data_IF_773040215753
#
_entry.id   IF_773040215753
#
_cell.length_a   1.000
_cell.length_b   1.000
_cell.length_c   1.000
_cell.angle_alpha   90.00
_cell.angle_beta   90.00
_cell.angle_gamma   90.00
#
_symmetry.space_group_name_H-M   'P 1'
#
loop_
_entity.id
_entity.type
_entity.pdbx_description
1 polymer ?
#
# COMPACT_ATOMS: atom_id res chain seq x y z
N UNK A 1 -5.25 9.32 -11.28
CA UNK A 1 -5.05 8.48 -9.93
C UNK A 1 -5.63 9.39 -8.94
N UNK A 2 -6.78 8.60 -8.21
CA UNK A 2 -7.48 9.17 -6.88
C UNK A 2 -6.01 9.56 -5.75
N UNK A 3 -5.92 10.70 -5.61
CA UNK A 3 -4.61 11.10 -5.03
C UNK A 3 -5.46 11.22 -3.47
N UNK A 4 -4.44 9.50 -3.49
CA UNK A 4 -4.84 9.62 -1.73
C UNK A 4 -3.63 10.08 -0.78
N UNK A 5 -4.16 11.18 -0.37
CA UNK A 5 -3.28 11.41 0.46
C UNK A 5 -2.33 10.71 2.01
N UNK A 6 -1.23 10.31 1.90
CA UNK A 6 -0.79 9.35 2.81
C UNK A 6 -1.20 9.34 4.07
N UNK A 7 -1.66 10.51 4.94
CA UNK A 7 -2.17 10.64 6.08
C UNK A 7 -3.79 10.06 6.42
N UNK A 8 -4.15 9.80 5.15
CA UNK A 8 -6.17 9.03 5.51
C UNK A 8 -5.40 7.48 5.59
N UNK A 9 -4.22 6.93 5.08
CA UNK A 9 -4.33 5.44 4.88
C UNK A 9 -3.96 5.10 6.23
N UNK A 10 -4.21 4.24 6.58
CA UNK A 10 -4.77 3.84 8.30
C UNK A 10 -3.69 2.04 8.19
N UNK A 11 -3.80 1.71 7.11
CA UNK A 11 -3.14 0.29 6.83
C UNK A 11 -2.41 -0.27 5.38
N UNK A 12 -1.52 -0.48 4.96
CA UNK A 12 -1.30 -1.43 4.38
C UNK A 12 -0.82 -2.70 3.59
N UNK A 13 -1.88 -2.96 2.99
CA UNK A 13 -1.55 -4.41 2.84
C UNK A 13 -1.27 -4.94 1.38
N UNK A 14 0.30 -5.65 1.31
CA UNK A 14 0.91 -6.13 0.27
C UNK A 14 0.35 -7.40 -0.39
N UNK A 15 -0.02 -7.68 -1.45
CA UNK A 15 0.02 -9.31 -1.68
C UNK A 15 0.69 -9.72 -2.81
N UNK A 16 2.00 -10.69 -2.57
CA UNK A 16 3.17 -10.73 -3.68
C UNK A 16 2.11 -11.61 -4.56
N UNK A 17 2.73 -11.29 -5.41
CA UNK A 17 2.30 -12.98 -6.56
C UNK A 17 2.77 -14.22 -6.29
N UNK A 18 1.74 -15.06 -6.37
CA UNK A 18 1.00 -16.13 -5.63
C UNK A 18 0.95 -17.28 -6.93
N UNK A 19 0.71 -18.45 -6.68
CA UNK A 19 0.22 -19.62 -7.51
C UNK A 19 -1.67 -19.31 -8.09
N UNK A 20 -2.23 -18.84 -7.65
CA UNK A 20 -3.76 -18.35 -7.52
C UNK A 20 -3.51 -16.82 -8.14
N UNK A 21 -2.24 -16.19 -8.30
CA UNK A 21 -2.44 -14.57 -8.84
C UNK A 21 -0.94 -14.12 -9.44
N UNK A 22 -1.06 -14.28 -10.34
CA UNK A 22 0.13 -13.55 -11.60
C UNK A 22 0.29 -12.08 -11.23
N UNK A 23 -0.25 -11.39 -10.29
CA UNK A 23 0.24 -10.15 -10.50
C UNK A 23 0.23 -9.59 -8.70
N UNK A 24 1.08 -8.55 -8.29
CA UNK A 24 0.83 -7.97 -7.22
C UNK A 24 0.07 -7.10 -6.82
N UNK A 25 -0.79 -7.22 -5.63
CA UNK A 25 -1.55 -6.30 -5.07
C UNK A 25 -1.21 -5.75 -3.97
N UNK A 26 -1.68 -4.02 -4.14
CA UNK A 26 -1.42 -3.35 -3.08
C UNK A 26 -2.88 -2.69 -2.66
N UNK A 27 -3.44 -3.08 -1.64
CA UNK A 27 -4.81 -2.70 -1.09
C UNK A 27 -4.25 -1.84 0.29
N UNK A 28 -4.71 -0.61 0.37
CA UNK A 28 -4.63 0.36 1.36
C UNK A 28 -6.11 0.72 1.87
N UNK A 29 -6.10 0.24 3.43
CA UNK A 29 -7.39 0.92 4.36
C UNK A 29 -7.01 2.16 4.89
N UNK A 30 -7.80 2.85 4.27
CA UNK A 30 -8.18 4.42 4.74
C UNK A 30 -8.99 4.29 6.04
N UNK A 31 -8.57 5.50 7.03
CA UNK A 31 -8.52 6.19 7.85
C UNK A 31 -10.71 5.88 8.36
N UNK A 32 -11.73 6.25 7.21
CA UNK A 32 -12.49 5.88 7.03
C UNK A 32 -13.02 4.73 7.04
N UNK A 33 -12.14 3.52 7.47
CA UNK A 33 -12.56 2.28 7.19
C UNK A 33 -12.82 1.79 5.58
N UNK A 34 -12.74 2.47 4.65
CA UNK A 34 -12.40 2.90 3.03
C UNK A 34 -11.58 2.11 2.79
N UNK A 35 -11.16 0.60 1.88
CA UNK A 35 -10.22 -0.15 0.86
C UNK A 35 -10.52 0.76 -0.29
N UNK A 36 -9.15 0.42 -1.17
CA UNK A 36 -8.92 0.95 -1.87
C UNK A 36 -7.72 0.26 -2.73
N UNK A 37 -7.86 -0.30 -4.12
CA UNK A 37 -6.67 -0.73 -4.25
C UNK A 37 -6.05 0.42 -5.06
N UNK A 38 -4.81 0.05 -4.65
CA UNK A 38 -3.50 0.87 -5.13
C UNK A 38 -2.88 0.46 -6.26
N UNK A 39 -2.47 0.50 -7.61
CA UNK A 39 -1.55 0.64 -8.26
C UNK A 39 0.18 0.29 -7.97
N UNK A 40 0.56 -0.56 -7.91
CA UNK A 40 1.94 -1.44 -7.52
C UNK A 40 3.09 -0.59 -8.58
N UNK A 41 2.50 -0.69 -9.88
CA UNK A 41 3.42 -0.09 -11.00
C UNK A 41 3.39 1.51 -11.32
N UNK A 42 2.66 1.71 -10.14
CA UNK A 42 2.77 3.66 -10.03
C UNK A 42 3.71 3.96 -8.95
N UNK A 43 4.51 4.66 -9.70
CA UNK A 43 5.89 5.45 -8.97
C UNK A 43 5.56 5.53 -7.42
N UNK A 44 4.19 6.40 -7.29
CA UNK A 44 4.05 7.11 -5.86
C UNK A 44 4.09 6.05 -5.03
N UNK A 45 3.26 4.68 -5.53
CA UNK A 45 3.17 3.74 -4.69
C UNK A 45 4.06 2.57 -4.37
N UNK A 46 4.98 2.87 -5.56
CA UNK A 46 6.30 1.94 -5.05
C UNK A 46 6.95 2.88 -3.81
N UNK A 47 7.45 4.12 -3.73
CA UNK A 47 7.89 4.96 -2.80
C UNK A 47 6.81 4.72 -1.27
N UNK A 48 5.93 4.74 -1.57
CA UNK A 48 4.72 4.80 -0.17
C UNK A 48 5.16 3.42 0.79
N UNK A 49 5.26 2.22 -0.36
CA UNK A 49 5.52 0.81 0.02
C UNK A 49 6.54 1.18 1.00
N UNK A 50 7.65 1.52 0.28
CA UNK A 50 9.37 1.89 0.70
C UNK A 50 9.73 2.66 2.11
N UNK A 51 8.98 3.80 1.85
CA UNK A 51 8.74 4.61 3.17
C UNK A 51 7.69 3.75 4.45
N UNK A 52 7.18 3.22 4.01
CA UNK A 52 6.28 2.33 4.95
C UNK A 52 7.09 1.22 5.85
N UNK A 53 7.67 0.31 4.53
CA UNK A 53 8.60 -0.80 5.26
C UNK A 53 9.41 -0.14 6.27
N UNK A 54 10.50 0.89 5.54
CA UNK A 54 11.51 1.57 6.40
C UNK A 54 11.26 2.43 7.55
N UNK A 55 9.66 3.02 7.59
CA UNK A 55 9.58 3.30 9.32
C UNK A 55 8.89 2.10 10.00
N UNK A 56 8.27 1.19 9.59
CA UNK A 56 8.10 -0.09 10.00
C UNK A 56 9.33 -0.61 11.11
N UNK A 57 10.55 -0.53 10.36
CA UNK A 57 11.29 -1.17 10.96
C UNK A 57 12.18 -0.18 12.32
N UNK A 58 11.55 0.75 12.90
CA UNK A 58 11.77 1.34 13.95
C UNK A 58 10.53 1.02 15.11
N UNK A 59 11.30 -0.46 15.43
CA UNK A 59 10.64 -1.44 16.55
C UNK A 59 11.48 -0.48 17.53
N UNK A 60 10.84 0.61 18.33
CA UNK A 60 10.72 0.90 19.54
C UNK A 60 10.50 0.06 20.81
#
# INVERSE_FOLDING_TARGET
>A
TPGIHPKMISSLQVFAVGPQCSKVEVVATLKNKKEVCLDPEAPLIKKFIQKTLDSGNKKN
#
